data_IF_224143895257
#
_entry.id   IF_224143895257
#
_cell.length_a   1.000
_cell.length_b   1.000
_cell.length_c   1.000
_cell.angle_alpha   90.00
_cell.angle_beta   90.00
_cell.angle_gamma   90.00
#
_symmetry.space_group_name_H-M   'P 1'
#
loop_
_entity.id
_entity.type
_entity.pdbx_description
1 polymer ?
#
# COMPACT_ATOMS: atom_id res chain seq x y z
N UNK A 1 -5.17 6.90 22.38
CA UNK A 1 -3.78 6.71 21.73
C UNK A 1 -4.66 6.55 20.31
N UNK A 2 -4.60 6.92 19.47
CA UNK A 2 -4.38 5.94 18.16
C UNK A 2 -3.69 5.29 18.11
N UNK A 3 -3.58 4.03 17.97
CA UNK A 3 -2.44 2.81 17.60
C UNK A 3 -2.10 2.72 15.84
N UNK A 4 -2.03 3.94 15.10
CA UNK A 4 -1.64 3.89 13.85
C UNK A 4 -0.53 2.79 13.44
N UNK A 5 -0.74 2.36 12.45
CA UNK A 5 -0.17 1.04 11.85
C UNK A 5 0.90 2.01 10.56
N UNK A 6 0.98 3.31 10.54
CA UNK A 6 2.14 4.03 9.67
C UNK A 6 3.70 3.13 9.78
N UNK A 7 4.20 2.84 10.79
CA UNK A 7 5.33 2.61 10.91
C UNK A 7 5.66 0.95 10.47
N UNK A 8 4.39 0.31 10.52
CA UNK A 8 4.62 -1.31 10.68
C UNK A 8 4.17 -1.00 8.85
N UNK A 9 3.62 -0.28 8.13
CA UNK A 9 3.33 -0.03 6.55
C UNK A 9 5.07 0.52 5.99
N UNK A 10 5.42 1.37 6.45
CA UNK A 10 6.71 1.68 6.64
C UNK A 10 7.77 0.57 6.07
N UNK A 11 7.91 -0.06 7.39
CA UNK A 11 8.91 -1.09 7.48
C UNK A 11 8.49 -2.14 6.71
N UNK A 12 7.45 -2.30 6.37
CA UNK A 12 7.21 -3.22 5.38
C UNK A 12 7.10 -3.40 3.78
N UNK A 13 6.67 -2.37 3.57
CA UNK A 13 7.08 -1.28 1.87
C UNK A 13 8.33 -1.09 1.59
N UNK A 14 9.14 -0.80 3.29
CA UNK A 14 10.80 -0.58 2.89
C UNK A 14 11.40 -2.52 2.21
N UNK A 15 10.98 -3.46 3.06
CA UNK A 15 11.18 -4.71 2.58
C UNK A 15 10.65 -4.95 1.44
N UNK A 16 9.79 -4.48 0.74
CA UNK A 16 8.67 -5.36 -0.17
C UNK A 16 8.92 -4.22 -1.50
N UNK A 17 8.63 -3.40 -1.48
CA UNK A 17 8.71 -2.56 -2.47
C UNK A 17 9.88 -1.89 -2.79
N UNK A 18 10.75 -1.44 -1.92
CA UNK A 18 12.02 -0.79 -2.22
C UNK A 18 13.03 -1.67 -2.32
N UNK A 19 13.00 -3.32 -1.99
CA UNK A 19 13.91 -3.47 -1.87
C UNK A 19 13.64 -5.11 -2.87
N UNK A 20 12.51 -5.28 -3.65
CA UNK A 20 11.80 -5.56 -5.18
C UNK A 20 11.59 -4.77 -5.74
N UNK A 21 12.88 -4.03 -6.49
CA UNK A 21 13.24 -3.37 -8.03
C UNK A 21 11.88 -2.43 -8.16
N UNK A 22 11.42 -2.03 -7.01
CA UNK A 22 9.71 -0.75 -7.54
C UNK A 22 8.97 -1.92 -7.86
N UNK A 23 8.41 -3.05 -7.93
CA UNK A 23 7.23 -3.93 -8.43
C UNK A 23 6.41 -4.31 -7.35
N UNK A 24 5.45 -4.44 -7.00
CA UNK A 24 4.40 -5.76 -6.00
C UNK A 24 3.61 -6.47 -6.77
N UNK A 25 3.47 -7.52 -6.41
CA UNK A 25 2.82 -8.86 -6.34
C UNK A 25 1.16 -8.66 -6.12
N UNK A 26 0.20 -9.32 -6.30
CA UNK A 26 -1.24 -9.47 -5.69
C UNK A 26 -1.09 -10.03 -4.05
N UNK A 27 -0.03 -10.88 -3.96
CA UNK A 27 0.07 -11.17 -2.47
C UNK A 27 0.27 -10.13 -1.28
N UNK A 28 1.27 -9.18 -1.99
CA UNK A 28 1.95 -8.09 -1.55
C UNK A 28 0.87 -7.16 -1.32
N UNK A 29 0.43 -6.95 -2.00
CA UNK A 29 -0.74 -5.70 -2.21
C UNK A 29 -1.74 -6.10 -1.03
N UNK A 30 -2.33 -7.36 -1.01
CA UNK A 30 -3.02 -7.60 -0.09
C UNK A 30 -2.97 -7.67 1.39
N UNK A 31 -1.49 -7.93 1.63
CA UNK A 31 -0.78 -7.60 2.57
C UNK A 31 -0.80 -6.70 3.31
N UNK A 32 -0.62 -5.37 2.29
CA UNK A 32 -0.34 -4.14 2.93
C UNK A 32 -1.73 -3.77 3.32
N UNK A 33 -2.41 -3.88 2.55
CA UNK A 33 -4.01 -3.55 2.96
C UNK A 33 -4.80 -3.81 3.74
N UNK A 34 -4.31 -5.43 3.82
CA UNK A 34 -4.72 -6.26 5.44
C UNK A 34 -4.23 -5.14 6.57
N UNK A 35 -2.95 -4.82 6.52
CA UNK A 35 -2.23 -3.88 7.58
C UNK A 35 -2.61 -2.57 7.82
N UNK A 36 -2.72 -1.91 6.74
CA UNK A 36 -3.78 -0.73 6.25
C UNK A 36 -4.96 -0.84 7.02
N UNK A 37 -5.66 -2.03 7.12
CA UNK A 37 -7.34 -2.19 7.53
C UNK A 37 -7.47 -2.96 8.98
N UNK A 38 -6.52 -3.53 9.35
CA UNK A 38 -6.25 -3.75 11.01
C UNK A 38 -6.77 -3.50 11.98
N UNK A 39 -6.92 -2.06 12.05
CA UNK A 39 -7.56 -1.40 13.02
C UNK A 39 -9.39 -0.72 13.04
N UNK A 40 -9.61 -1.24 11.17
CA UNK A 40 -10.66 -0.68 10.27
C UNK A 40 -10.76 0.31 10.08
N UNK A 41 -10.02 1.44 9.94
CA UNK A 41 -9.70 2.59 9.79
C UNK A 41 -8.49 2.79 9.25
N UNK A 42 -8.77 3.40 7.89
CA UNK A 42 -7.22 4.07 6.51
C UNK A 42 -6.99 5.61 7.08
N UNK A 43 -6.29 5.86 8.90
CA UNK A 43 -6.29 7.27 8.62
C UNK A 43 -4.94 8.15 8.15
N UNK A 44 -4.98 9.37 8.34
CA UNK A 44 -4.08 10.13 7.26
C UNK A 44 -2.37 10.01 7.48
N UNK A 45 -1.89 9.31 8.66
CA UNK A 45 -0.44 9.14 8.37
C UNK A 45 -0.83 7.61 7.40
N UNK A 46 -1.39 6.93 7.32
CA UNK A 46 -1.73 5.54 6.31
C UNK A 46 -1.95 5.93 5.16
N UNK A 47 -2.66 7.17 4.66
CA UNK A 47 -2.64 7.18 3.80
C UNK A 47 -1.58 8.02 3.03
N UNK A 48 -0.94 8.62 3.62
CA UNK A 48 -0.01 9.42 3.14
C UNK A 48 1.57 8.25 2.61
N UNK A 49 1.60 7.25 3.83
CA UNK A 49 2.20 6.17 3.46
C UNK A 49 1.78 5.40 2.10
N UNK A 50 0.71 4.82 2.19
CA UNK A 50 -0.03 4.23 0.56
C UNK A 50 0.29 5.41 -0.54
N UNK A 51 -0.21 6.20 -0.43
CA UNK A 51 0.35 6.79 -1.35
C UNK A 51 1.55 7.47 -1.87
N UNK A 52 2.20 7.49 -1.03
CA UNK A 52 4.06 7.22 -1.25
C UNK A 52 4.45 6.10 -1.94
N UNK A 53 4.09 4.76 -1.55
CA UNK A 53 4.20 3.79 -2.12
C UNK A 53 3.76 3.73 -3.60
N UNK A 54 2.23 3.75 -3.70
CA UNK A 54 2.03 3.48 -4.68
C UNK A 54 2.41 4.40 -5.93
N UNK A 55 2.76 5.55 -5.68
CA UNK A 55 3.70 6.69 -6.45
C UNK A 55 4.74 6.24 -7.29
N UNK A 56 5.35 5.06 -6.49
CA UNK A 56 6.76 4.53 -7.03
C UNK A 56 6.40 3.25 -7.83
N UNK A 57 5.33 2.60 -7.44
CA UNK A 57 5.05 1.62 -8.58
C UNK A 57 5.46 2.26 -10.16
N UNK A 58 6.00 1.00 -10.72
CA UNK A 58 6.26 1.54 -12.22
C UNK A 58 4.60 0.85 -13.05
N UNK A 59 3.61 1.41 -12.97
CA UNK A 59 2.46 0.90 -13.75
C UNK A 59 3.07 -0.32 -14.72
N UNK A 60 3.80 -0.32 -15.77
CA UNK A 60 4.38 -1.44 -17.05
C UNK A 60 4.97 -2.61 -15.93
N UNK A 61 5.59 -2.37 -14.75
CA UNK A 61 5.94 -4.13 -14.22
C UNK A 61 5.33 -4.94 -12.99
N UNK A 62 4.42 -3.90 -13.10
CA UNK A 62 2.78 -4.33 -12.04
C UNK A 62 1.37 -4.96 -12.93
N UNK A 63 0.66 -6.56 -12.69
CA UNK A 63 -0.26 -6.94 -13.78
C UNK A 63 -1.40 -6.08 -13.28
N UNK A 64 -2.11 -6.39 -14.64
CA UNK A 64 -3.42 -5.39 -14.64
C UNK A 64 -4.10 -5.50 -13.72
N UNK A 65 -4.25 -7.00 -12.86
CA UNK A 65 -5.26 -7.22 -11.70
C UNK A 65 -4.77 -6.37 -10.70
N UNK A 66 -3.41 -6.34 -10.43
CA UNK A 66 -2.66 -5.52 -9.46
C UNK A 66 -2.88 -3.93 -9.30
N UNK A 67 -3.03 -3.36 -10.59
CA UNK A 67 -3.22 -1.90 -10.78
C UNK A 67 -4.69 -1.68 -10.96
N UNK A 68 -5.62 -2.54 -11.23
CA UNK A 68 -6.76 -2.32 -11.21
C UNK A 68 -7.50 -2.29 -9.28
N UNK A 69 -6.79 -3.52 -8.87
CA UNK A 69 -6.90 -2.80 -7.02
C UNK A 69 -6.46 -1.51 -6.57
N UNK A 70 -5.05 -1.21 -6.74
CA UNK A 70 -4.38 -0.13 -6.27
C UNK A 70 -5.71 1.23 -6.82
N UNK A 71 -6.18 1.11 -7.95
CA UNK A 71 -7.31 2.14 -8.31
C UNK A 71 -8.36 2.06 -7.78
N UNK A 72 -9.11 1.05 -7.22
CA UNK A 72 -10.22 0.43 -6.38
C UNK A 72 -9.73 1.40 -5.53
N UNK A 73 -8.49 0.62 -4.45
CA UNK A 73 -8.20 1.07 -2.89
C UNK A 73 -8.68 2.66 -2.99
N UNK A 74 -7.78 3.13 -3.85
CA UNK A 74 -7.51 4.61 -4.35
C UNK A 74 -9.01 5.32 -4.42
N UNK A 75 -9.36 4.97 -4.89
CA UNK A 75 -10.78 5.85 -4.89
C UNK A 75 -11.90 5.33 -3.53
N UNK A 76 -11.75 3.94 -2.85
CA UNK A 76 -12.52 3.53 -1.88
C UNK A 76 -11.64 4.55 -0.35
N UNK A 77 -10.46 5.31 -0.42
CA UNK A 77 -9.60 5.23 0.76
C UNK A 77 -9.52 7.11 0.68
N UNK A 78 -9.92 7.69 -0.51
CA UNK A 78 -9.04 8.83 -1.02
C UNK A 78 -7.61 8.93 -1.07
N UNK A 79 -7.00 8.24 -1.39
CA UNK A 79 -5.71 8.52 -1.25
C UNK A 79 -5.29 8.77 -3.40
#
# INVERSE_FOLDING_TARGET
MTNSKAKQLTDYSFLVVFANDGTIDAEELAMMERLALEDGIVDDDERQVLQRIFSRLDPDSIDQEVREEIERFRSRYNI
#
